data_IF_429926195565
#
_entry.id   IF_429926195565
#
_cell.length_a   1.000
_cell.length_b   1.000
_cell.length_c   1.000
_cell.angle_alpha   90.00
_cell.angle_beta   90.00
_cell.angle_gamma   90.00
#
_symmetry.space_group_name_H-M   'P 1'
#
loop_
_entity.id
_entity.type
_entity.pdbx_description
1 polymer ?
#
# COMPACT_ATOMS: atom_id res chain seq x y z
N UNK A 1 24.28 -43.33 -9.12
CA UNK A 1 23.90 -43.11 -10.47
C UNK A 1 22.85 -41.91 -10.71
N UNK A 2 23.22 -41.25 -11.40
CA UNK A 2 22.08 -40.01 -12.38
C UNK A 2 21.27 -40.59 -12.52
N UNK A 3 19.78 -39.95 -13.01
CA UNK A 3 19.53 -39.07 -13.01
C UNK A 3 18.32 -38.50 -11.63
N UNK A 4 17.21 -37.28 -12.38
CA UNK A 4 17.22 -36.41 -12.97
C UNK A 4 16.48 -35.36 -12.25
N UNK A 5 16.47 -34.14 -12.93
CA UNK A 5 15.88 -32.87 -12.45
C UNK A 5 14.27 -33.02 -12.61
N UNK A 6 13.55 -31.84 -12.14
CA UNK A 6 12.72 -31.05 -12.92
C UNK A 6 12.27 -29.50 -12.08
N UNK A 7 12.45 -28.23 -12.90
CA UNK A 7 12.27 -27.00 -11.91
C UNK A 7 11.31 -26.16 -12.11
N UNK A 8 10.82 -26.10 -13.26
CA UNK A 8 10.46 -24.64 -13.87
C UNK A 8 9.18 -23.90 -13.58
N UNK A 9 8.50 -23.84 -12.52
CA UNK A 9 7.18 -23.30 -11.83
C UNK A 9 7.77 -21.65 -12.20
N UNK A 10 7.49 -21.17 -13.24
CA UNK A 10 7.86 -20.35 -14.37
C UNK A 10 6.35 -19.46 -15.18
N UNK A 11 6.42 -18.73 -15.53
CA UNK A 11 5.27 -18.70 -17.42
C UNK A 11 5.91 -20.08 -17.93
N UNK A 12 5.59 -20.63 -18.29
CA UNK A 12 6.24 -21.92 -18.93
C UNK A 12 7.20 -21.41 -20.13
N UNK A 13 8.18 -22.77 -20.07
CA UNK A 13 9.36 -21.77 -20.89
C UNK A 13 8.93 -21.49 -22.24
N UNK A 14 8.19 -22.46 -22.96
CA UNK A 14 7.90 -22.44 -24.14
C UNK A 14 6.73 -21.30 -24.65
N UNK A 15 5.89 -20.62 -23.47
CA UNK A 15 5.31 -19.52 -23.61
C UNK A 15 6.35 -18.22 -23.32
N UNK A 16 7.26 -18.42 -22.60
CA UNK A 16 8.19 -17.19 -22.83
C UNK A 16 8.98 -17.32 -24.06
N UNK A 17 9.55 -18.72 -24.32
CA UNK A 17 10.27 -18.69 -25.95
C UNK A 17 8.85 -18.51 -27.11
N UNK A 18 7.87 -18.78 -26.74
CA UNK A 18 6.92 -18.58 -28.19
C UNK A 18 6.51 -16.51 -27.69
N UNK A 19 6.63 -15.90 -26.66
CA UNK A 19 6.44 -14.37 -26.36
C UNK A 19 8.22 -13.75 -27.01
N UNK A 20 9.03 -14.35 -26.61
CA UNK A 20 10.66 -14.02 -27.22
C UNK A 20 10.59 -14.20 -28.92
N UNK A 21 10.08 -15.20 -29.23
CA UNK A 21 9.69 -15.53 -30.88
C UNK A 21 9.03 -14.45 -31.73
N UNK A 22 7.37 -14.47 -31.10
CA UNK A 22 7.04 -12.85 -31.32
C UNK A 22 7.19 -11.64 -31.19
N UNK A 23 8.08 -11.51 -30.35
CA UNK A 23 8.97 -10.25 -29.46
C UNK A 23 10.19 -10.54 -30.94
N UNK A 24 10.67 -11.35 -31.57
CA UNK A 24 11.82 -11.06 -32.29
C UNK A 24 11.22 -10.93 -33.55
N UNK A 25 9.98 -11.35 -34.45
CA UNK A 25 9.39 -10.95 -35.62
C UNK A 25 9.61 -8.90 -36.18
N UNK A 26 9.99 -8.61 -34.77
CA UNK A 26 10.35 -6.88 -34.96
C UNK A 26 11.48 -6.45 -35.26
N UNK A 27 11.84 -6.19 -36.64
CA UNK A 27 13.06 -6.03 -37.36
C UNK A 27 14.14 -4.62 -36.74
N UNK A 28 15.64 -4.99 -37.17
CA UNK A 28 16.55 -3.96 -36.71
C UNK A 28 16.87 -3.59 -35.73
N UNK A 29 17.80 -3.12 -35.18
CA UNK A 29 18.31 -2.66 -33.53
C UNK A 29 18.01 -1.21 -33.35
N UNK A 30 17.96 -0.55 -34.23
CA UNK A 30 17.80 0.46 -33.34
C UNK A 30 17.12 0.69 -32.28
N UNK A 31 17.30 1.70 -31.36
CA UNK A 31 16.57 2.23 -30.21
C UNK A 31 15.36 2.42 -29.85
N UNK A 32 14.60 2.68 -31.05
CA UNK A 32 13.21 2.42 -31.30
C UNK A 32 12.21 0.88 -31.76
N UNK A 33 12.90 0.06 -32.53
CA UNK A 33 12.83 -0.93 -32.44
C UNK A 33 13.07 -1.51 -31.68
N UNK A 34 14.06 -1.63 -30.18
CA UNK A 34 14.53 -2.61 -28.76
C UNK A 34 13.12 -2.08 -28.05
N UNK A 35 12.85 -0.79 -28.25
CA UNK A 35 11.77 -0.18 -27.02
C UNK A 35 10.31 -1.15 -27.83
N UNK A 36 10.12 -0.78 -28.89
CA UNK A 36 9.42 -2.03 -29.88
C UNK A 36 9.01 -3.27 -29.02
N UNK A 37 10.32 -3.73 -29.13
CA UNK A 37 10.86 -5.33 -28.73
C UNK A 37 10.06 -5.35 -27.05
N UNK A 38 10.81 -4.56 -26.37
CA UNK A 38 10.48 -4.12 -24.95
C UNK A 38 8.42 -3.95 -24.63
N UNK A 39 8.18 -3.12 -25.40
CA UNK A 39 6.60 -3.33 -25.30
C UNK A 39 6.11 -3.95 -25.78
N UNK A 40 6.03 -4.54 -26.64
CA UNK A 40 5.73 -6.00 -27.11
C UNK A 40 5.85 -7.13 -25.93
N UNK A 41 7.10 -7.40 -25.33
CA UNK A 41 7.15 -8.56 -24.44
C UNK A 41 5.85 -8.49 -23.47
N UNK A 42 6.38 -6.46 -22.50
CA UNK A 42 4.95 -6.66 -22.17
C UNK A 42 3.64 -6.68 -22.05
N UNK A 43 3.01 -6.43 -23.13
CA UNK A 43 1.93 -6.69 -23.68
C UNK A 43 1.36 -7.88 -23.73
N UNK A 44 2.03 -8.66 -24.27
CA UNK A 44 1.52 -9.90 -24.43
C UNK A 44 1.47 -11.04 -23.05
N UNK A 45 2.60 -10.51 -22.03
CA UNK A 45 2.64 -11.08 -20.45
C UNK A 45 1.78 -10.47 -20.33
N UNK A 46 1.13 -9.38 -20.54
CA UNK A 46 -0.32 -8.46 -19.90
C UNK A 46 -1.00 -9.49 -20.15
N UNK A 47 -1.58 -9.51 -21.52
CA UNK A 47 -2.84 -9.99 -21.74
C UNK A 47 -3.13 -11.99 -21.56
N UNK A 48 -1.58 -11.72 -20.89
CA UNK A 48 -1.72 -13.61 -20.60
C UNK A 48 -2.27 -13.40 -19.33
N UNK A 49 -1.75 -12.70 -18.38
CA UNK A 49 -1.52 -12.90 -17.06
C UNK A 49 -2.77 -12.39 -16.22
N UNK A 50 -3.88 -11.09 -17.20
CA UNK A 50 -4.98 -10.20 -16.78
C UNK A 50 -6.25 -10.89 -17.05
N UNK A 51 -6.36 -12.13 -17.91
CA UNK A 51 -7.51 -12.85 -18.11
C UNK A 51 -8.49 -12.43 -16.99
N UNK A 52 -10.04 -12.81 -17.31
CA UNK A 52 -10.86 -12.49 -17.01
C UNK A 52 -10.96 -14.32 -16.73
N UNK A 53 -12.62 -14.40 -16.30
CA UNK A 53 -13.14 -16.22 -15.75
C UNK A 53 -13.52 -16.80 -16.93
N UNK A 54 -13.23 -15.76 -18.08
CA UNK A 54 -13.76 -16.67 -19.53
C UNK A 54 -12.57 -16.29 -20.67
N UNK A 55 -11.42 -16.28 -19.85
CA UNK A 55 -9.98 -16.22 -20.25
C UNK A 55 -9.26 -14.80 -21.25
N UNK A 56 -10.37 -13.72 -20.73
CA UNK A 56 -10.14 -12.88 -21.78
C UNK A 56 -9.52 -11.61 -20.96
N UNK A 57 -8.53 -11.03 -21.43
CA UNK A 57 -8.17 -9.57 -21.05
C UNK A 57 -8.60 -8.11 -21.50
N UNK A 58 -9.66 -7.54 -20.85
CA UNK A 58 -9.71 -6.20 -21.16
C UNK A 58 -9.05 -5.31 -21.27
N UNK A 59 -8.21 -4.97 -22.52
CA UNK A 59 -7.35 -3.79 -22.80
C UNK A 59 -8.13 -2.85 -23.65
N UNK A 60 -8.47 -1.38 -23.53
CA UNK A 60 -9.07 -0.67 -24.14
C UNK A 60 -7.86 0.11 -25.37
N UNK A 61 -8.34 0.98 -26.48
CA UNK A 61 -7.84 1.50 -26.77
C UNK A 61 -7.06 2.77 -26.32
N UNK A 62 -7.54 2.92 -25.05
CA UNK A 62 -6.58 4.09 -24.47
C UNK A 62 -6.06 3.34 -23.37
N UNK A 63 -5.67 2.03 -22.48
CA UNK A 63 -4.82 1.48 -22.46
C UNK A 63 -3.51 1.21 -23.41
N UNK A 64 -3.63 0.80 -24.65
CA UNK A 64 -2.84 0.60 -25.18
C UNK A 64 -1.90 2.03 -25.78
N UNK A 65 -3.04 3.11 -26.02
CA UNK A 65 -2.06 4.63 -26.24
C UNK A 65 -1.84 5.17 -24.85
N UNK A 66 -1.92 4.61 -23.65
CA UNK A 66 -1.59 4.93 -22.47
C UNK A 66 -0.35 4.16 -21.76
N UNK A 67 -0.30 3.12 -22.03
CA UNK A 67 1.03 2.14 -21.56
C UNK A 67 1.66 1.35 -22.26
N UNK A 68 0.93 1.34 -23.92
CA UNK A 68 1.40 0.55 -24.74
C UNK A 68 2.06 1.32 -26.53
N UNK A 69 1.62 2.44 -26.17
CA UNK A 69 1.82 3.73 -27.13
C UNK A 69 2.72 3.41 -28.54
N UNK A 70 3.59 2.46 -28.43
CA UNK A 70 5.03 1.60 -29.17
C UNK A 70 4.23 0.92 -30.29
N UNK A 71 3.12 0.33 -29.76
CA UNK A 71 2.63 -0.65 -30.54
C UNK A 71 1.89 -0.19 -31.90
N UNK A 72 1.23 0.60 -31.28
CA UNK A 72 0.52 1.67 -33.04
C UNK A 72 1.29 2.34 -34.11
N UNK A 73 2.69 2.61 -33.76
CA UNK A 73 3.21 3.19 -34.35
C UNK A 73 3.88 1.93 -35.71
N UNK A 74 3.58 2.33 -37.14
CA UNK A 74 4.39 1.31 -37.88
C UNK A 74 5.79 0.80 -38.13
N UNK A 75 6.15 -0.30 -38.11
CA UNK A 75 7.06 -0.81 -37.83
C UNK A 75 7.32 -2.05 -39.08
N UNK A 76 8.77 -3.12 -39.45
CA UNK A 76 9.12 -3.63 -40.19
C UNK A 76 8.67 -4.89 -39.39
N UNK A 77 8.17 -5.79 -39.97
CA UNK A 77 7.94 -7.40 -39.12
C UNK A 77 8.13 -8.17 -40.38
N UNK A 78 9.13 -9.15 -39.78
CA UNK A 78 10.16 -10.21 -40.24
C UNK A 78 8.76 -11.44 -39.55
N UNK A 79 8.31 -12.30 -40.53
CA UNK A 79 7.35 -13.55 -39.96
C UNK A 79 7.31 -14.49 -41.21
N UNK A 80 7.88 -15.70 -41.04
CA UNK A 80 7.95 -16.67 -41.57
C UNK A 80 8.14 -16.94 -43.09
N UNK A 81 9.76 -15.92 -43.26
CA UNK A 81 10.02 -15.55 -44.20
C UNK A 81 9.54 -14.59 -45.03
N UNK A 82 9.13 -14.02 -44.39
CA UNK A 82 7.97 -12.93 -45.17
C UNK A 82 8.22 -11.77 -44.19
N UNK A 83 8.64 -10.32 -45.32
CA UNK A 83 8.67 -8.97 -44.34
C UNK A 83 7.37 -7.95 -44.94
N UNK A 84 6.93 -7.43 -43.82
CA UNK A 84 5.23 -6.06 -44.02
C UNK A 84 5.77 -5.51 -42.78
N UNK A 85 5.32 -4.29 -43.94
CA UNK A 85 5.38 -2.99 -42.84
C UNK A 85 3.72 -2.53 -42.35
N UNK A 86 3.82 -2.82 -40.93
CA UNK A 86 2.77 -2.99 -40.48
C UNK A 86 2.61 -2.54 -39.39
N UNK A 87 1.29 -2.07 -38.24
CA UNK A 87 1.23 -2.13 -36.86
C UNK A 87 1.73 -3.31 -36.08
N UNK A 88 1.87 -2.79 -34.83
CA UNK A 88 1.86 -4.52 -33.99
C UNK A 88 0.51 -5.05 -33.57
N UNK A 89 -0.46 -3.74 -33.49
CA UNK A 89 -1.64 -4.26 -32.56
C UNK A 89 -2.62 -4.89 -34.31
N UNK A 90 -2.25 -4.55 -35.42
CA UNK A 90 -2.67 -4.75 -36.88
C UNK A 90 -2.09 -6.72 -36.78
N UNK A 91 -0.93 -7.15 -36.72
CA UNK A 91 -0.53 -7.86 -36.86
C UNK A 91 -0.50 -9.13 -36.09
N UNK A 92 -0.73 -8.63 -34.48
CA UNK A 92 -1.08 -9.83 -33.95
C UNK A 92 -1.88 -10.86 -33.82
N UNK A 93 -3.00 -9.94 -34.62
CA UNK A 93 -4.37 -11.05 -34.47
C UNK A 93 -4.30 -12.16 -35.62
N UNK A 94 -3.04 -12.14 -36.21
CA UNK A 94 -2.88 -12.78 -37.23
C UNK A 94 -2.16 -14.24 -37.24
N UNK A 95 -1.59 -14.08 -35.61
CA UNK A 95 -0.78 -15.26 -34.73
C UNK A 95 -1.73 -16.15 -34.29
N UNK A 96 -1.75 -18.06 -35.03
CA UNK A 96 -2.71 -18.35 -34.20
C UNK A 96 -3.13 -18.96 -32.67
N UNK A 97 -2.23 -17.98 -32.06
CA UNK A 97 -2.58 -17.99 -30.47
C UNK A 97 -3.09 -17.09 -29.64
N UNK A 98 -3.56 -15.74 -30.38
CA UNK A 98 -3.51 -14.71 -30.24
C UNK A 98 -5.09 -14.43 -30.83
N UNK A 99 -6.00 -14.00 -29.82
CA UNK A 99 -7.32 -13.96 -30.60
C UNK A 99 -7.56 -11.96 -30.17
N UNK A 100 -8.59 -11.08 -30.82
CA UNK A 100 -9.08 -9.93 -30.75
C UNK A 100 -10.63 -10.04 -31.14
N UNK A 101 -10.87 -9.59 -29.76
CA UNK A 101 -12.39 -9.28 -30.06
C UNK A 101 -12.81 -7.57 -29.92
N UNK A 102 -13.16 -7.22 -31.07
CA UNK A 102 -13.78 -5.87 -31.13
C UNK A 102 -15.30 -5.59 -30.77
N UNK A 103 -15.05 -4.66 -29.51
CA UNK A 103 -16.73 -4.34 -28.59
C UNK A 103 -17.68 -3.77 -29.38
N UNK A 104 -18.65 -4.42 -29.63
CA UNK A 104 -19.36 -4.46 -30.27
C UNK A 104 -20.58 -3.15 -29.82
N UNK A 105 -20.82 -2.00 -30.59
CA UNK A 105 -21.65 -1.10 -29.84
C UNK A 105 -23.33 -1.73 -30.04
N UNK A 106 -23.78 -1.72 -28.75
CA UNK A 106 -24.60 -2.09 -28.29
C UNK A 106 -25.85 -0.98 -28.71
N UNK A 107 -27.42 -1.35 -29.08
CA UNK A 107 -28.22 -0.44 -29.55
C UNK A 107 -28.61 0.17 -27.65
N UNK A 108 -28.45 -0.13 -26.73
CA UNK A 108 -28.24 0.25 -25.50
C UNK A 108 -27.24 0.95 -25.18
N UNK A 109 -27.52 2.31 -25.45
CA UNK A 109 -25.78 3.73 -25.29
C UNK A 109 -25.73 3.30 -24.00
N UNK A 110 -26.24 3.01 -22.77
CA UNK A 110 -25.54 2.56 -21.30
C UNK A 110 -24.54 1.14 -21.66
N UNK A 111 -24.76 0.25 -22.49
CA UNK A 111 -23.89 -0.89 -22.11
C UNK A 111 -23.12 -0.97 -23.61
N UNK A 112 -22.08 0.09 -23.29
CA UNK A 112 -20.76 -0.08 -24.40
C UNK A 112 -19.83 -1.56 -23.87
N UNK A 113 -19.74 -2.48 -25.08
CA UNK A 113 -18.63 -3.51 -24.99
C UNK A 113 -17.58 -2.96 -24.94
N UNK A 114 -16.41 -2.90 -24.26
CA UNK A 114 -15.16 -2.87 -24.55
C UNK A 114 -14.84 -4.08 -25.39
N UNK A 115 -13.65 -3.50 -26.14
CA UNK A 115 -12.37 -4.56 -26.99
C UNK A 115 -11.88 -5.68 -26.15
N UNK A 116 -11.81 -6.70 -26.39
CA UNK A 116 -10.76 -7.45 -25.27
C UNK A 116 -9.38 -8.19 -26.10
N UNK A 117 -8.71 -8.91 -25.64
CA UNK A 117 -7.72 -9.20 -26.07
C UNK A 117 -7.30 -10.54 -25.26
N UNK A 118 -7.17 -11.92 -26.23
CA UNK A 118 -6.73 -13.08 -25.35
C UNK A 118 -5.29 -14.03 -26.22
N UNK A 119 -4.46 -14.43 -25.37
CA UNK A 119 -4.08 -15.14 -25.60
C UNK A 119 -3.85 -16.95 -25.38
N UNK A 120 -4.70 -17.41 -26.34
CA UNK A 120 -4.92 -18.88 -26.45
C UNK A 120 -3.85 -19.88 -26.49
N UNK A 121 -3.47 -20.96 -25.45
CA UNK A 121 -2.16 -21.77 -26.26
C UNK A 121 -2.59 -22.69 -25.99
N UNK A 122 -2.27 -23.46 -27.42
CA UNK A 122 -3.62 -24.56 -27.90
C UNK A 122 -2.33 -25.78 -28.11
N UNK A 123 -1.67 -26.29 -26.63
CA UNK A 123 -0.74 -26.94 -26.66
C UNK A 123 -1.27 -28.16 -26.52
N UNK A 124 -0.54 -29.13 -27.03
CA UNK A 124 -0.98 -30.67 -27.32
C UNK A 124 -0.69 -31.37 -26.30
N UNK A 125 -1.34 -32.83 -26.36
CA UNK A 125 -1.39 -33.85 -25.74
C UNK A 125 0.00 -34.21 -24.83
N UNK A 126 -1.20 -34.94 -23.23
CA UNK A 126 0.10 -35.61 -22.46
C UNK A 126 1.13 -35.04 -21.34
N UNK A 127 1.43 -35.37 -20.46
CA UNK A 127 0.75 -36.18 -19.48
C UNK A 127 0.91 -35.72 -18.41
N UNK A 128 0.04 -36.55 -17.06
CA UNK A 128 0.22 -36.14 -15.80
C UNK A 128 1.56 -36.59 -14.94
N UNK A 129 2.18 -37.11 -15.40
CA UNK A 129 3.24 -37.17 -14.08
C UNK A 129 4.73 -36.03 -14.31
N UNK A 130 4.19 -34.97 -14.79
CA UNK A 130 5.37 -34.16 -14.86
C UNK A 130 5.64 -32.82 -13.79
N UNK A 131 5.62 -33.18 -12.83
CA UNK A 131 4.75 -32.21 -11.43
C UNK A 131 6.01 -31.07 -11.17
N UNK A 132 7.28 -31.37 -10.91
CA UNK A 132 8.30 -30.30 -10.97
C UNK A 132 9.46 -30.28 -9.19
N UNK A 133 10.02 -29.56 -9.02
CA UNK A 133 10.84 -29.14 -7.54
C UNK A 133 11.51 -28.02 -7.90
N UNK A 134 10.77 -27.13 -7.30
CA UNK A 134 11.41 -25.71 -7.43
C UNK A 134 12.16 -25.76 -6.12
N UNK A 135 13.58 -24.79 -6.40
CA UNK A 135 14.15 -24.11 -5.26
C UNK A 135 14.72 -23.24 -4.49
N UNK A 136 15.53 -23.04 -3.62
CA UNK A 136 16.60 -22.16 -2.92
C UNK A 136 17.26 -22.35 -2.01
N UNK A 137 18.07 -21.46 -1.75
CA UNK A 137 19.75 -22.30 -1.55
C UNK A 137 20.06 -22.35 -0.27
N UNK A 138 21.13 -23.49 0.23
CA UNK A 138 21.87 -23.47 1.44
C UNK A 138 23.50 -22.85 1.38
N UNK A 139 24.12 -22.24 2.42
CA UNK A 139 24.99 -21.43 1.91
C UNK A 139 26.71 -22.11 2.43
N UNK A 140 26.48 -23.19 2.72
CA UNK A 140 28.03 -23.88 2.27
C UNK A 140 28.32 -24.60 1.09
N UNK A 141 27.11 -24.92 0.78
CA UNK A 141 26.93 -26.31 -0.02
C UNK A 141 26.31 -25.53 -1.80
N UNK A 142 25.30 -25.10 -1.80
CA UNK A 142 24.49 -24.17 -2.53
C UNK A 142 23.46 -25.48 -2.94
N UNK A 143 23.18 -26.62 -2.71
CA UNK A 143 21.79 -26.56 -3.29
C UNK A 143 20.71 -26.51 -2.08
N UNK A 144 19.42 -27.05 -2.97
CA UNK A 144 18.33 -26.35 -2.75
C UNK A 144 16.96 -26.61 -2.50
N UNK A 145 15.80 -26.14 -2.34
CA UNK A 145 14.48 -26.86 -2.05
C UNK A 145 13.52 -25.38 -1.80
N UNK A 146 12.62 -25.04 -2.53
CA UNK A 146 11.80 -23.71 -2.61
C UNK A 146 10.04 -23.98 -3.00
N UNK A 147 8.97 -23.89 -2.01
CA UNK A 147 8.10 -22.93 -1.67
C UNK A 147 7.02 -22.71 -2.76
N UNK A 148 7.03 -22.70 -4.27
CA UNK A 148 5.76 -21.90 -5.17
C UNK A 148 4.12 -22.29 -5.22
N UNK A 149 4.72 -23.75 -4.33
CA UNK A 149 3.53 -24.82 -4.98
C UNK A 149 2.33 -23.83 -3.74
N UNK A 150 2.34 -23.16 -2.98
CA UNK A 150 0.95 -22.84 -2.33
C UNK A 150 0.47 -21.31 -2.38
N UNK A 151 1.15 -21.06 -3.75
CA UNK A 151 0.23 -19.78 -3.89
C UNK A 151 -0.49 -19.21 -5.24
N UNK A 152 -1.69 -19.90 -4.91
CA UNK A 152 -2.90 -19.45 -5.83
C UNK A 152 -4.05 -19.11 -4.92
N UNK A 153 -4.89 -17.53 -5.42
CA UNK A 153 -5.84 -17.27 -5.09
C UNK A 153 -6.12 -15.99 -4.00
N UNK A 154 -7.19 -15.22 -3.95
CA UNK A 154 -8.23 -14.44 -3.25
C UNK A 154 -7.63 -13.53 -2.86
N UNK A 155 -7.75 -12.02 -3.42
CA UNK A 155 -9.04 -11.61 -4.05
C UNK A 155 -9.24 -10.08 -4.16
N UNK A 156 -8.85 -9.10 -4.83
CA UNK A 156 -9.33 -7.77 -4.86
C UNK A 156 -9.46 -7.10 -3.83
N UNK A 157 -8.72 -5.64 -3.99
CA UNK A 157 -8.32 -4.51 -3.31
C UNK A 157 -8.02 -2.72 -3.96
N UNK A 158 -8.87 -1.94 -3.40
CA UNK A 158 -8.68 -0.83 -4.14
C UNK A 158 -7.13 0.01 -4.83
N UNK A 159 -7.66 1.35 -5.12
CA UNK A 159 -6.56 2.21 -5.73
C UNK A 159 -6.80 3.51 -4.88
N UNK A 160 -5.88 3.96 -4.33
CA UNK A 160 -5.59 5.41 -4.22
C UNK A 160 -4.44 5.74 -4.10
N UNK A 161 -3.81 6.42 -5.60
CA UNK A 161 -2.78 7.10 -5.18
C UNK A 161 -2.61 8.52 -5.38
N UNK A 162 -1.61 9.04 -4.74
CA UNK A 162 -1.94 10.40 -4.33
C UNK A 162 -1.01 11.12 -5.23
N UNK A 163 -1.08 11.76 -6.51
CA UNK A 163 -0.36 12.26 -7.47
C UNK A 163 0.50 13.57 -6.92
N UNK A 164 1.63 13.53 -6.19
CA UNK A 164 2.46 14.50 -5.70
C UNK A 164 3.10 15.67 -7.20
N UNK A 165 2.81 16.80 -7.34
CA UNK A 165 2.87 17.55 -8.50
C UNK A 165 4.32 17.27 -9.07
N UNK A 166 4.90 17.92 -10.09
CA UNK A 166 6.16 17.56 -10.53
C UNK A 166 7.20 19.09 -9.99
N UNK A 167 6.62 20.11 -9.00
CA UNK A 167 7.66 21.04 -8.44
C UNK A 167 8.29 20.57 -6.69
N UNK A 168 8.31 19.34 -6.57
CA UNK A 168 9.04 18.69 -5.35
C UNK A 168 10.49 18.04 -5.99
N UNK A 169 11.33 18.53 -6.43
CA UNK A 169 12.87 18.12 -6.64
C UNK A 169 13.28 18.37 -5.32
N UNK A 170 13.18 18.85 -3.94
CA UNK A 170 13.62 19.29 -2.90
C UNK A 170 13.30 18.41 -1.96
N UNK A 171 11.71 17.83 -1.98
CA UNK A 171 11.20 17.19 -1.54
C UNK A 171 11.50 15.43 -1.61
N UNK A 172 11.87 15.27 -2.84
CA UNK A 172 12.16 14.05 -3.26
C UNK A 172 14.02 13.81 -2.62
N UNK A 173 14.43 14.95 -2.83
CA UNK A 173 15.97 14.89 -2.48
C UNK A 173 16.31 14.61 -0.72
N UNK A 174 15.20 15.13 -0.54
CA UNK A 174 15.01 14.78 1.40
C UNK A 174 14.96 13.78 1.61
N UNK A 175 13.99 12.84 1.04
CA UNK A 175 13.05 11.50 1.07
C UNK A 175 13.99 10.81 0.75
N UNK A 176 15.39 10.53 -0.19
CA UNK A 176 15.92 9.98 -0.72
C UNK A 176 16.96 10.39 0.48
N UNK A 177 17.52 11.34 0.73
CA UNK A 177 18.49 11.37 1.94
C UNK A 177 17.92 10.70 3.35
N UNK A 178 16.61 10.69 3.65
CA UNK A 178 16.03 10.48 4.76
C UNK A 178 15.75 8.73 4.64
N UNK A 179 15.45 8.10 3.73
CA UNK A 179 15.51 6.70 3.43
C UNK A 179 16.57 5.73 3.17
N UNK A 180 17.73 6.66 2.64
CA UNK A 180 18.95 6.72 2.90
C UNK A 180 20.06 6.52 4.40
N UNK A 181 19.13 6.69 5.46
CA UNK A 181 19.44 6.62 6.22
C UNK A 181 18.85 5.26 7.18
N UNK A 182 17.61 4.51 6.29
CA UNK A 182 17.45 3.00 6.74
C UNK A 182 18.08 1.92 6.33
N UNK A 183 18.66 1.36 7.38
CA UNK A 183 19.29 0.19 6.83
C UNK A 183 18.37 -0.87 5.79
N UNK A 184 18.86 -1.53 4.95
CA UNK A 184 18.13 -2.43 4.06
C UNK A 184 17.40 -3.63 5.39
N UNK A 185 16.30 -3.94 4.85
CA UNK A 185 15.09 -4.34 5.36
C UNK A 185 15.55 -5.67 5.71
N UNK A 186 15.18 -6.29 6.83
CA UNK A 186 15.53 -7.18 7.77
C UNK A 186 13.38 -8.51 7.90
N UNK A 187 14.03 -9.28 7.26
CA UNK A 187 12.43 -10.50 7.63
C UNK A 187 13.38 -12.12 8.05
N UNK A 188 12.89 -12.02 9.58
CA UNK A 188 13.36 -13.51 10.13
C UNK A 188 12.98 -14.41 9.55
N UNK A 189 14.00 -15.40 9.44
CA UNK A 189 13.22 -16.78 8.58
C UNK A 189 12.74 -17.27 9.15
N UNK A 190 12.23 -17.50 10.20
CA UNK A 190 10.76 -18.06 11.04
C UNK A 190 9.48 -17.77 10.48
N UNK A 191 9.59 -16.37 9.69
CA UNK A 191 8.40 -16.31 8.71
C UNK A 191 8.40 -17.54 7.22
N UNK A 192 9.84 -17.69 6.88
CA UNK A 192 9.47 -18.40 5.84
C UNK A 192 9.24 -20.19 6.37
N UNK A 193 9.26 -20.34 7.31
CA UNK A 193 9.51 -21.52 7.83
C UNK A 193 7.75 -21.89 8.30
N UNK A 194 7.15 -20.69 8.84
CA UNK A 194 5.88 -20.56 9.14
C UNK A 194 4.85 -20.72 7.93
N UNK A 195 5.63 -20.03 7.04
CA UNK A 195 4.54 -19.94 5.85
C UNK A 195 4.81 -21.56 5.17
N UNK A 196 6.36 -22.16 5.07
CA UNK A 196 6.59 -23.55 4.87
C UNK A 196 5.35 -24.26 5.22
N UNK A 197 4.99 -24.11 6.75
CA UNK A 197 3.99 -25.21 7.42
C UNK A 197 2.88 -25.11 7.26
N UNK A 198 2.41 -23.99 6.86
CA UNK A 198 1.14 -24.14 6.69
C UNK A 198 0.20 -24.05 5.78
N UNK A 199 -0.88 -25.33 5.64
CA UNK A 199 -1.58 -25.16 4.44
C UNK A 199 -2.17 -24.16 3.50
N UNK A 200 -2.27 -23.62 2.71
CA UNK A 200 -2.54 -22.55 1.56
C UNK A 200 -3.62 -22.07 1.19
N UNK A 201 -4.24 -21.36 3.27
CA UNK A 201 -5.25 -20.44 2.92
C UNK A 201 -5.00 -18.77 2.84
N UNK A 202 -5.73 -17.56 2.99
CA UNK A 202 -5.84 -16.40 2.73
C UNK A 202 -4.81 -15.53 3.60
N UNK A 203 -3.70 -16.26 4.74
CA UNK A 203 -2.96 -15.76 5.30
C UNK A 203 -1.67 -16.18 4.69
N UNK A 204 -1.55 -17.24 4.26
CA UNK A 204 -0.56 -17.91 3.50
C UNK A 204 -0.28 -17.07 1.52
N UNK A 205 -2.08 -16.50 1.76
CA UNK A 205 -1.80 -16.38 -0.20
C UNK A 205 -1.91 -14.77 0.35
N UNK A 206 -1.22 -14.22 1.99
CA UNK A 206 -1.06 -12.94 2.00
C UNK A 206 0.72 -12.86 2.17
N UNK A 207 1.22 -13.98 2.93
CA UNK A 207 2.71 -14.74 2.73
C UNK A 207 3.23 -14.24 1.46
N UNK A 208 2.97 -14.70 0.31
CA UNK A 208 4.15 -14.89 -0.65
C UNK A 208 3.92 -13.44 -1.52
N UNK A 209 2.51 -13.09 -1.25
CA UNK A 209 2.49 -11.36 -1.57
C UNK A 209 2.53 -10.43 -1.44
N UNK A 210 3.12 -10.56 0.34
CA UNK A 210 4.09 -9.28 1.02
C UNK A 210 5.91 -9.84 0.49
N UNK A 211 6.48 -11.17 0.57
CA UNK A 211 7.48 -11.62 -0.25
C UNK A 211 7.81 -11.06 -1.65
N UNK A 212 7.01 -10.80 -2.65
CA UNK A 212 7.09 -10.34 -4.28
C UNK A 212 7.34 -8.72 -3.93
N UNK A 213 7.43 -8.23 -2.89
CA UNK A 213 8.22 -6.84 -2.35
C UNK A 213 9.50 -7.43 -2.06
N UNK A 214 9.98 -8.20 -1.93
CA UNK A 214 11.39 -8.08 -1.31
C UNK A 214 12.52 -8.32 -2.94
N UNK A 215 13.20 -7.03 -2.64
CA UNK A 215 14.23 -7.06 -3.45
C UNK A 215 15.58 -7.06 -3.67
N UNK A 216 16.43 -7.88 -4.59
CA UNK A 216 17.63 -7.90 -4.16
C UNK A 216 18.00 -8.63 -2.83
N UNK A 217 17.15 -9.72 -1.94
CA UNK A 217 16.81 -10.28 -0.83
C UNK A 217 18.32 -11.35 -1.13
N UNK A 218 19.14 -11.26 0.54
CA UNK A 218 19.86 -12.50 0.74
C UNK A 218 19.74 -13.00 2.26
N UNK A 219 20.58 -14.31 2.36
CA UNK A 219 20.21 -14.81 3.55
C UNK A 219 21.43 -14.19 4.48
N UNK A 220 21.58 -13.84 5.38
CA UNK A 220 22.63 -13.11 6.71
C UNK A 220 22.18 -13.83 8.10
N UNK A 221 22.53 -15.21 8.17
CA UNK A 221 22.37 -15.63 9.32
C UNK A 221 21.10 -15.93 9.40
N UNK A 222 20.13 -15.64 10.40
CA UNK A 222 18.99 -16.05 11.17
C UNK A 222 17.93 -15.33 10.10
N UNK A 223 18.58 -14.23 9.17
CA UNK A 223 17.54 -13.30 8.34
C UNK A 223 17.53 -13.23 7.11
N UNK A 224 16.72 -12.89 6.16
CA UNK A 224 16.87 -12.08 4.92
C UNK A 224 16.71 -10.98 4.99
N UNK A 225 18.18 -10.24 4.47
CA UNK A 225 18.09 -8.96 4.08
C UNK A 225 17.31 -8.38 3.07
N UNK A 226 17.44 -7.37 2.53
CA UNK A 226 16.33 -6.90 1.28
C UNK A 226 16.36 -5.52 1.15
N UNK A 227 16.31 -4.56 -0.31
CA UNK A 227 16.04 -3.66 -0.38
C UNK A 227 14.68 -3.20 -0.13
N UNK A 228 14.42 -1.75 0.11
CA UNK A 228 12.91 -1.98 0.72
C UNK A 228 12.54 -1.18 -0.79
N UNK A 229 11.02 -1.67 -0.72
CA UNK A 229 10.23 -1.32 -1.35
C UNK A 229 9.06 -0.31 -0.35
N UNK A 230 9.55 0.86 -0.34
CA UNK A 230 8.65 2.15 0.65
C UNK A 230 7.72 2.59 -0.15
N UNK A 231 6.20 2.39 0.21
CA UNK A 231 5.06 2.93 -0.42
C UNK A 231 4.82 4.92 0.89
N UNK A 232 4.79 5.79 -0.04
CA UNK A 232 4.04 6.88 0.96
C UNK A 232 2.31 6.89 0.47
N UNK A 233 2.04 6.89 1.88
CA UNK A 233 0.72 6.88 2.20
C UNK A 233 -0.31 8.30 2.02
N UNK A 234 -1.39 9.00 2.08
CA UNK A 234 -2.15 9.90 2.85
C UNK A 234 -1.47 9.99 4.31
N UNK A 235 -1.67 11.04 4.68
CA UNK A 235 -0.73 11.95 5.64
C UNK A 235 1.16 11.81 5.89
N UNK A 236 1.76 11.41 4.60
CA UNK A 236 3.05 10.98 4.47
C UNK A 236 3.66 9.93 5.13
N UNK A 237 2.64 8.98 5.65
CA UNK A 237 3.26 7.73 6.41
C UNK A 237 3.64 6.92 5.73
N UNK A 238 5.04 6.32 6.26
CA UNK A 238 6.05 5.42 4.97
C UNK A 238 5.58 4.16 5.58
N UNK A 239 5.44 3.07 4.75
CA UNK A 239 5.47 1.56 5.29
C UNK A 239 6.15 0.76 4.42
N UNK A 240 6.51 -0.44 5.01
CA UNK A 240 7.32 -1.39 4.07
C UNK A 240 6.25 -2.49 3.45
N UNK A 241 6.16 -2.16 2.13
CA UNK A 241 4.94 -3.49 1.97
C UNK A 241 5.19 -5.15 1.37
N UNK A 242 6.68 -5.34 2.14
CA UNK A 242 7.13 -6.90 2.46
C UNK A 242 6.31 -7.19 4.05
N UNK A 243 5.85 -6.63 4.70
CA UNK A 243 5.41 -6.39 6.15
C UNK A 243 4.01 -5.65 6.12
N UNK A 244 3.19 -5.09 5.91
CA UNK A 244 1.97 -4.46 6.22
C UNK A 244 1.23 -5.33 5.73
N UNK A 245 1.39 -6.43 4.37
CA UNK A 245 0.36 -7.37 3.87
C UNK A 245 -0.39 -8.52 4.38
N UNK A 246 1.10 -8.29 5.82
CA UNK A 246 1.09 -9.73 6.69
C UNK A 246 -0.23 -9.57 7.54
N UNK A 247 -0.77 -10.69 8.18
CA UNK A 247 -1.46 -10.78 9.30
C UNK A 247 -0.60 -10.60 10.97
N UNK A 248 -0.89 -10.10 11.70
CA UNK A 248 -0.24 -10.00 13.15
C UNK A 248 0.45 -11.23 13.21
N UNK A 249 -0.15 -12.37 13.25
CA UNK A 249 1.03 -13.73 13.19
C UNK A 249 2.33 -13.63 12.45
N UNK A 250 2.00 -13.58 11.26
CA UNK A 250 3.13 -13.52 10.26
C UNK A 250 3.97 -12.33 10.83
N UNK A 251 3.83 -11.10 11.29
CA UNK A 251 4.15 -9.92 11.33
C UNK A 251 5.20 -10.01 12.26
N UNK A 252 4.44 -11.05 13.80
CA UNK A 252 5.64 -11.30 14.73
C UNK A 252 6.42 -12.13 14.29
N UNK A 253 6.62 -13.01 13.74
CA UNK A 253 7.51 -14.34 13.03
C UNK A 253 8.65 -13.59 12.18
N UNK A 254 8.22 -12.54 11.38
CA UNK A 254 8.60 -11.39 10.26
C UNK A 254 9.77 -10.50 10.88
N UNK A 255 9.50 -10.05 12.30
CA UNK A 255 10.44 -9.14 13.14
C UNK A 255 11.00 -9.71 14.01
N UNK A 256 10.76 -11.30 14.41
CA UNK A 256 11.29 -12.14 15.87
C UNK A 256 12.95 -11.54 15.43
N UNK A 257 13.23 -11.82 16.10
CA UNK A 257 14.48 -10.91 17.13
C UNK A 257 14.93 -9.81 16.78
N UNK A 258 13.97 -8.82 16.17
CA UNK A 258 14.59 -7.15 16.52
C UNK A 258 13.08 -6.81 17.24
N UNK A 259 13.88 -5.34 17.49
CA UNK A 259 13.33 -4.43 18.28
C UNK A 259 11.82 -3.74 17.55
N UNK A 260 10.84 -4.18 17.90
CA UNK A 260 9.77 -3.24 17.82
C UNK A 260 9.24 -1.93 18.28
N UNK A 261 9.66 -0.79 17.95
CA UNK A 261 9.20 0.11 18.62
C UNK A 261 8.22 0.92 17.84
N UNK A 262 6.81 1.06 19.02
CA UNK A 262 6.12 2.03 18.44
C UNK A 262 6.24 3.30 19.65
N UNK A 263 5.33 4.39 18.95
CA UNK A 263 4.65 5.58 19.55
C UNK A 263 3.99 5.20 20.48
N UNK A 264 3.48 5.55 21.97
CA UNK A 264 2.65 5.04 23.00
C UNK A 264 1.91 5.97 22.93
N UNK A 265 0.46 5.81 22.80
CA UNK A 265 -0.75 7.00 22.54
C UNK A 265 -0.33 7.51 21.37
N UNK A 266 0.31 7.68 20.26
CA UNK A 266 0.57 8.37 18.88
C UNK A 266 -0.66 9.39 18.25
N UNK A 267 -1.44 9.29 18.77
CA UNK A 267 -2.66 10.07 18.33
C UNK A 267 -2.87 11.79 19.57
N UNK A 268 -2.49 11.06 20.57
CA UNK A 268 -2.78 12.18 21.99
C UNK A 268 -1.35 12.66 21.89
N UNK A 269 -0.66 12.03 22.05
CA UNK A 269 0.66 12.81 21.82
C UNK A 269 1.14 13.72 20.25
N UNK A 270 0.37 13.37 19.39
CA UNK A 270 0.42 14.51 18.18
C UNK A 270 -0.37 15.70 18.56
N UNK A 271 -1.84 15.47 18.79
CA UNK A 271 -2.51 16.15 19.10
C UNK A 271 -2.22 17.38 20.09
N UNK A 272 -1.84 16.99 21.57
CA UNK A 272 -0.94 17.55 22.21
C UNK A 272 0.21 18.53 21.50
N UNK A 273 0.75 17.67 21.14
CA UNK A 273 2.38 18.64 20.34
C UNK A 273 1.29 19.73 19.24
N UNK A 274 0.16 19.33 18.42
CA UNK A 274 -0.28 20.54 17.83
C UNK A 274 -1.14 21.13 18.10
N UNK A 275 -1.66 21.06 19.88
CA UNK A 275 -2.19 21.76 20.77
C UNK A 275 -1.37 23.12 21.53
N UNK A 276 -0.49 22.87 21.09
CA UNK A 276 1.01 23.74 22.07
C UNK A 276 1.90 24.24 21.05
N UNK A 277 1.99 23.73 19.33
CA UNK A 277 2.50 24.43 18.30
C UNK A 277 1.67 25.89 17.81
N UNK A 278 0.09 25.06 17.90
CA UNK A 278 -0.83 26.46 17.68
C UNK A 278 -1.44 27.00 18.98
N UNK A 279 -0.77 27.08 19.71
CA UNK A 279 -1.43 27.82 21.13
C UNK A 279 -2.62 28.01 21.59
N UNK A 280 -3.64 26.33 20.97
CA UNK A 280 -4.49 26.01 21.77
C UNK A 280 -4.03 25.95 23.37
N UNK A 281 -5.05 26.18 24.37
CA UNK A 281 -5.22 26.49 25.52
C UNK A 281 -5.73 24.69 25.79
N UNK A 282 -5.61 23.60 25.42
CA UNK A 282 -6.06 22.30 25.90
C UNK A 282 -4.75 21.27 25.89
N UNK A 283 -4.70 20.34 26.62
CA UNK A 283 -4.47 18.85 26.73
C UNK A 283 -4.96 17.95 27.08
N UNK A 284 -5.12 17.13 26.45
CA UNK A 284 -5.62 15.47 26.41
C UNK A 284 -4.58 14.54 27.56
N UNK A 285 -5.27 14.36 28.71
CA UNK A 285 -4.64 13.73 29.90
C UNK A 285 -4.27 12.68 29.31
N UNK A 286 -3.26 12.13 29.80
CA UNK A 286 -3.18 10.65 29.64
C UNK A 286 -3.91 9.34 30.30
N UNK A 287 -4.27 9.88 31.53
CA UNK A 287 -5.78 9.06 32.12
C UNK A 287 -6.62 8.85 31.43
N UNK A 288 -6.78 9.53 30.26
CA UNK A 288 -8.44 9.57 28.92
C UNK A 288 -8.44 7.91 29.10
N UNK A 289 -8.21 6.88 28.50
CA UNK A 289 -8.22 5.95 28.59
C UNK A 289 -8.50 5.20 30.27
N UNK A 290 -8.01 5.53 30.98
CA UNK A 290 -7.96 4.72 32.90
C UNK A 290 -10.05 5.58 33.33
N UNK A 291 -10.18 6.78 32.66
CA UNK A 291 -11.37 7.13 33.13
C UNK A 291 -12.60 6.25 31.93
N UNK A 292 -12.37 6.07 30.90
CA UNK A 292 -13.15 5.48 30.01
C UNK A 292 -13.42 4.10 30.19
N UNK A 293 -12.34 3.58 30.75
CA UNK A 293 -11.99 1.76 31.32
C UNK A 293 -13.32 1.78 32.52
N UNK A 294 -13.18 2.78 33.55
CA UNK A 294 -13.38 2.52 34.74
C UNK A 294 -15.12 2.92 34.49
N UNK A 295 -15.63 3.88 34.01
CA UNK A 295 -17.26 4.40 33.69
C UNK A 295 -18.09 3.65 32.70
N UNK A 296 -16.79 3.02 31.64
CA UNK A 296 -17.91 2.41 30.75
C UNK A 296 -17.78 0.46 31.14
N UNK A 297 -16.81 0.41 31.60
CA UNK A 297 -16.12 -1.40 31.88
C UNK A 297 -15.77 -2.05 30.40
N UNK A 298 -15.50 -0.80 29.09
CA UNK A 298 -14.94 -1.54 28.29
C UNK A 298 -13.18 -1.74 28.21
N UNK A 299 -12.70 -2.51 27.08
CA UNK A 299 -11.57 -2.62 27.41
C UNK A 299 -10.52 -1.24 26.49
N UNK A 300 -9.48 -1.37 27.14
CA UNK A 300 -8.67 -0.43 26.30
C UNK A 300 -8.76 -0.33 24.98
N UNK A 301 -8.50 -1.70 24.30
CA UNK A 301 -8.99 -1.26 22.55
C UNK A 301 -9.72 -0.92 22.49
N UNK A 302 -10.90 -0.99 22.88
CA UNK A 302 -12.59 -0.57 22.71
C UNK A 302 -12.17 1.00 22.90
N UNK A 303 -11.85 1.45 24.07
CA UNK A 303 -11.45 2.79 24.53
C UNK A 303 -10.83 3.76 23.63
N UNK A 304 -9.28 3.21 22.97
CA UNK A 304 -8.52 3.33 21.93
C UNK A 304 -9.37 3.95 20.59
N UNK A 305 -10.12 2.41 19.93
CA UNK A 305 -10.98 3.05 18.65
C UNK A 305 -11.76 4.16 19.04
N UNK A 306 -12.27 4.33 19.84
CA UNK A 306 -13.26 5.04 20.36
C UNK A 306 -12.75 6.27 20.45
N UNK A 307 -11.14 6.94 20.93
CA UNK A 307 -10.66 8.08 20.81
C UNK A 307 -10.37 8.38 19.25
N UNK A 308 -9.62 7.34 18.96
CA UNK A 308 -9.13 7.75 17.67
C UNK A 308 -10.08 8.27 16.44
N UNK A 309 -11.28 7.24 16.59
CA UNK A 309 -12.90 7.48 16.03
C UNK A 309 -13.25 8.88 16.08
N UNK A 310 -13.33 9.33 17.26
CA UNK A 310 -13.68 10.68 17.56
C UNK A 310 -12.74 11.94 17.42
N UNK A 311 -11.56 11.59 17.55
CA UNK A 311 -10.54 12.78 16.85
C UNK A 311 -10.49 12.77 15.55
N UNK A 312 -10.51 11.76 14.48
CA UNK A 312 -10.64 12.08 13.24
C UNK A 312 -12.18 12.48 13.02
N UNK A 313 -13.22 12.57 13.39
CA UNK A 313 -14.93 13.37 13.80
C UNK A 313 -14.72 14.70 14.28
N UNK A 314 -13.70 15.14 14.37
CA UNK A 314 -13.44 16.35 14.81
C UNK A 314 -14.08 17.00 16.35
N UNK A 315 -13.88 15.67 16.99
CA UNK A 315 -14.54 15.40 18.45
C UNK A 315 -16.09 15.08 18.30
N UNK A 316 -16.80 14.74 17.38
CA UNK A 316 -17.92 14.55 16.86
C UNK A 316 -18.51 13.07 17.76
N UNK A 317 -19.15 12.67 18.43
CA UNK A 317 -19.85 11.71 18.96
C UNK A 317 -21.44 11.44 17.87
N UNK A 318 -21.48 10.21 17.39
CA UNK A 318 -22.65 9.89 16.42
C UNK A 318 -23.39 9.19 17.26
N UNK A 319 -25.03 9.11 17.92
CA UNK A 319 -25.67 8.54 19.05
C UNK A 319 -26.14 7.37 18.03
N UNK A 320 -26.65 7.36 17.10
CA UNK A 320 -27.26 6.06 16.36
C UNK A 320 -26.33 4.71 16.07
N UNK A 321 -27.15 3.94 16.62
CA UNK A 321 -26.44 2.48 16.30
C UNK A 321 -26.26 1.65 15.05
N UNK A 322 -26.93 2.05 14.47
CA UNK A 322 -27.02 1.57 12.73
C UNK A 322 -25.69 1.30 12.52
N UNK A 323 -24.47 2.10 12.48
CA UNK A 323 -23.45 2.09 11.63
C UNK A 323 -22.46 2.67 12.71
N UNK A 324 -21.10 3.06 12.10
CA UNK A 324 -19.97 3.60 12.46
C UNK A 324 -19.82 2.89 14.19
N UNK A 325 -19.68 3.79 14.59
CA UNK A 325 -19.15 3.90 15.69
C UNK A 325 -19.91 3.30 16.88
N UNK A 326 -21.36 3.99 17.04
CA UNK A 326 -22.23 3.16 17.67
C UNK A 326 -22.67 2.00 17.59
N UNK A 327 -22.74 1.42 16.06
CA UNK A 327 -23.01 -0.02 15.85
C UNK A 327 -21.48 -0.98 16.48
N UNK A 328 -20.54 -0.34 16.78
CA UNK A 328 -19.38 -1.07 17.55
C UNK A 328 -19.73 -0.72 18.92
N UNK A 329 -20.29 0.34 19.45
CA UNK A 329 -20.26 0.22 20.78
C UNK A 329 -21.72 -0.03 20.93
N UNK A 330 -22.19 -0.70 20.69
CA UNK A 330 -24.12 -1.89 20.65
C UNK A 330 -23.28 -2.87 20.76
N UNK A 331 -22.27 -3.83 19.89
CA UNK A 331 -21.52 -4.92 19.42
C UNK A 331 -20.96 -5.32 20.99
N UNK A 332 -19.85 -4.21 21.51
CA UNK A 332 -19.08 -4.08 22.44
C UNK A 332 -20.23 -4.21 23.68
N UNK A 333 -21.34 -3.97 23.98
CA UNK A 333 -22.02 -3.95 25.43
C UNK A 333 -23.25 -5.19 24.97
N UNK A 334 -22.61 -6.27 24.38
CA UNK A 334 -23.99 -7.58 23.86
C UNK A 334 -24.94 -7.00 23.63
N UNK A 335 -25.42 -6.22 22.50
CA UNK A 335 -26.30 -5.41 22.09
C UNK A 335 -27.33 -5.22 22.64
N UNK A 336 -27.31 -4.30 23.91
CA UNK A 336 -27.82 -3.67 24.71
C UNK A 336 -28.08 -1.90 24.34
N UNK A 337 -29.19 -1.92 23.67
CA UNK A 337 -29.57 -0.52 22.84
C UNK A 337 -29.11 0.63 24.07
N UNK A 338 -29.84 0.02 25.45
CA UNK A 338 -29.68 0.96 26.74
C UNK A 338 -28.29 1.47 27.18
N UNK A 339 -27.57 0.28 27.12
CA UNK A 339 -26.10 0.51 27.57
C UNK A 339 -25.04 1.24 26.90
N UNK A 340 -25.50 1.46 25.41
CA UNK A 340 -24.79 1.84 24.25
C UNK A 340 -25.43 3.06 24.05
N UNK A 341 -26.18 3.22 23.79
CA UNK A 341 -26.82 5.02 24.09
C UNK A 341 -26.24 5.80 25.31
N UNK A 342 -26.04 4.91 26.69
CA UNK A 342 -25.89 5.78 27.61
C UNK A 342 -24.61 6.21 27.56
N UNK A 343 -23.20 4.73 27.30
CA UNK A 343 -21.98 5.23 27.03
C UNK A 343 -21.57 6.69 25.47
N UNK A 344 -22.43 6.24 24.57
CA UNK A 344 -22.37 7.38 23.50
C UNK A 344 -23.01 8.39 24.03
N UNK A 345 -24.31 8.80 24.81
CA UNK A 345 -24.32 10.36 25.47
C UNK A 345 -23.21 10.96 26.66
N UNK A 346 -22.87 10.10 27.28
CA UNK A 346 -21.64 10.51 28.13
C UNK A 346 -20.23 10.59 27.44
N UNK A 347 -20.00 9.78 26.59
CA UNK A 347 -18.83 9.89 25.71
C UNK A 347 -18.88 11.24 25.07
N UNK A 348 -20.37 11.53 24.43
CA UNK A 348 -20.15 13.34 23.79
C UNK A 348 -20.07 14.23 24.45
N UNK A 349 -20.99 13.99 26.04
CA UNK A 349 -20.20 15.03 27.09
C UNK A 349 -18.91 15.28 27.18
N UNK A 350 -18.33 13.72 27.30
CA UNK A 350 -17.11 14.03 27.89
C UNK A 350 -15.79 14.20 27.32
N UNK A 351 -15.81 14.29 25.96
CA UNK A 351 -15.59 15.33 24.78
C UNK A 351 -15.81 16.36 24.40
N UNK A 352 -16.51 16.91 24.71
CA UNK A 352 -17.17 18.07 24.45
C UNK A 352 -15.87 19.52 24.76
N UNK A 353 -15.14 19.16 25.19
CA UNK A 353 -13.95 20.45 26.01
C UNK A 353 -12.98 19.67 24.64
N UNK A 354 -12.80 18.84 24.16
CA UNK A 354 -11.48 18.37 23.01
C UNK A 354 -12.12 18.59 21.21
N UNK A 355 -13.36 18.53 21.54
CA UNK A 355 -14.38 18.82 20.34
C UNK A 355 -14.00 20.14 20.09
N UNK A 356 -14.52 21.34 21.16
CA UNK A 356 -13.90 22.85 21.26
C UNK A 356 -12.88 23.13 20.29
N UNK A 357 -11.47 22.19 21.32
CA UNK A 357 -10.20 22.41 21.05
C UNK A 357 -9.63 21.77 20.08
N UNK A 358 -10.31 21.06 19.06
CA UNK A 358 -9.96 20.72 17.92
C UNK A 358 -10.53 21.65 16.43
N UNK A 359 -12.11 22.57 17.12
CA UNK A 359 -12.46 23.03 16.11
C UNK A 359 -11.61 24.47 16.24
N UNK A 360 -11.34 24.71 17.14
CA UNK A 360 -10.12 25.99 17.33
C UNK A 360 -8.91 25.97 16.95
N UNK A 361 -8.27 24.49 16.78
CA UNK A 361 -6.92 24.31 16.65
C UNK A 361 -6.99 24.06 14.88
N UNK A 362 -8.13 23.52 14.43
CA UNK A 362 -8.23 24.10 12.39
C UNK A 362 -8.12 25.30 12.42
N UNK A 363 -9.31 26.41 13.08
CA UNK A 363 -9.38 27.88 13.25
C UNK A 363 -8.26 28.34 12.76
N UNK A 364 -7.07 28.14 14.14
CA UNK A 364 -5.13 28.60 13.72
C UNK A 364 -4.50 28.11 13.71
N UNK A 365 -4.90 26.66 12.73
CA UNK A 365 -4.31 26.07 11.47
C UNK A 365 -4.03 26.95 10.11
N UNK A 366 -5.74 27.49 10.26
CA UNK A 366 -6.41 27.92 8.48
C UNK A 366 -5.38 29.99 8.52
N UNK A 367 -5.86 30.27 10.45
CA UNK A 367 -5.20 31.37 10.12
C UNK A 367 -4.13 31.58 10.13
N UNK A 368 -3.14 30.70 11.00
CA UNK A 368 -1.53 30.67 10.58
C UNK A 368 -1.33 30.81 8.94
N UNK A 369 -1.85 29.48 8.01
CA UNK A 369 -1.74 29.28 6.69
C UNK A 369 -2.27 30.53 6.15
N UNK A 370 -3.03 31.36 6.42
CA UNK A 370 -3.72 32.65 5.44
C UNK A 370 -2.06 33.67 5.93
N UNK A 371 -2.02 33.67 6.83
CA UNK A 371 -0.66 34.82 7.30
C UNK A 371 0.52 34.44 6.65
N UNK A 372 1.31 33.23 6.44
CA UNK A 372 2.15 33.26 6.22
C UNK A 372 2.10 32.74 4.40
N UNK A 373 0.99 32.52 3.73
CA UNK A 373 1.01 31.53 2.64
C UNK A 373 1.21 32.82 1.23
N UNK A 374 2.06 33.21 0.43
CA UNK A 374 2.41 34.31 -0.44
C UNK A 374 1.11 34.68 -1.34
N UNK A 375 0.20 33.85 -1.82
CA UNK A 375 -0.61 33.93 -2.88
C UNK A 375 -2.28 33.30 -2.17
N UNK A 376 -3.71 33.90 -2.21
CA UNK A 376 -5.02 33.87 -1.70
C UNK A 376 -4.81 32.32 -2.85
N UNK A 377 -4.30 32.45 -3.98
CA UNK A 377 -4.59 31.23 -4.96
C UNK A 377 -3.92 29.90 -3.83
N UNK A 378 -2.94 29.60 -3.60
CA UNK A 378 -2.72 28.24 -2.21
C UNK A 378 -3.35 28.29 -1.46
N UNK A 379 -4.46 29.12 -0.76
CA UNK A 379 -4.93 28.83 0.36
C UNK A 379 -5.75 27.41 1.09
N UNK A 380 -6.17 26.53 -0.53
CA UNK A 380 -6.08 24.99 -0.15
C UNK A 380 -5.29 24.02 -0.17
N UNK A 381 -3.40 24.50 -0.61
CA UNK A 381 -2.71 23.92 -0.54
C UNK A 381 -2.06 23.62 1.72
N UNK A 382 -2.00 23.01 1.80
CA UNK A 382 -1.47 22.85 3.59
C UNK A 382 -0.12 22.07 3.83
N UNK A 383 0.82 22.58 4.05
CA UNK A 383 2.29 21.74 4.39
C UNK A 383 1.92 21.50 6.14
N UNK A 384 2.41 19.70 5.82
CA UNK A 384 2.68 19.47 7.45
C UNK A 384 4.23 19.62 8.06
N UNK A 385 4.31 19.08 9.26
CA UNK A 385 5.36 19.36 9.43
C UNK A 385 6.77 18.48 8.89
N UNK A 386 6.52 17.99 8.10
CA UNK A 386 7.37 17.19 7.44
C UNK A 386 7.54 17.91 6.17
N UNK A 387 6.85 18.84 5.36
CA UNK A 387 6.85 19.60 4.43
C UNK A 387 5.84 18.93 2.96
N UNK A 388 5.36 17.83 3.73
CA UNK A 388 4.40 17.25 2.59
C UNK A 388 3.16 18.35 2.26
N UNK A 389 2.67 18.14 0.98
CA UNK A 389 1.57 19.14 0.93
C UNK A 389 0.41 18.34 1.07
N UNK A 390 -0.78 18.65 1.23
CA UNK A 390 -2.56 18.41 0.81
C UNK A 390 -2.88 19.87 0.33
N UNK A 391 -3.42 18.84 -1.12
CA UNK A 391 -4.09 19.84 -1.67
C UNK A 391 -5.75 19.63 -0.92
N UNK A 392 -6.54 20.51 -0.51
CA UNK A 392 -8.30 20.31 0.22
C UNK A 392 -8.95 20.40 -1.23
N UNK A 393 -8.54 20.79 -2.44
CA UNK A 393 -9.20 21.36 -3.57
C UNK A 393 -9.42 20.07 -4.50
N UNK A 394 -8.30 19.18 -4.43
CA UNK A 394 -8.13 17.67 -5.35
C UNK A 394 -9.07 16.48 -4.53
N UNK A 395 -9.37 16.89 -3.64
CA UNK A 395 -10.88 15.18 -3.45
C UNK A 395 -12.02 15.61 -3.73
N UNK A 396 -12.22 14.83 -4.48
CA UNK A 396 -13.80 14.26 -5.00
C UNK A 396 -14.58 14.37 -4.09
N UNK A 397 -15.06 15.21 -3.20
CA UNK A 397 -16.32 15.13 -2.07
C UNK A 397 -17.59 15.04 -2.97
N UNK A 398 -18.23 13.40 -2.31
CA UNK A 398 -19.19 12.84 -2.81
C UNK A 398 -20.78 13.84 -2.57
N UNK A 399 -20.66 15.02 -1.89
CA UNK A 399 -21.59 15.66 -0.69
C UNK A 399 -21.64 17.16 -1.34
N UNK A 400 -22.77 17.73 -1.75
CA UNK A 400 -23.92 18.60 -2.26
C UNK A 400 -23.63 19.94 -1.49
N UNK A 401 -23.66 19.99 0.13
CA UNK A 401 -24.72 20.80 0.93
C UNK A 401 -22.92 21.69 1.63
N UNK A 402 -22.47 22.45 1.29
CA UNK A 402 -21.58 22.67 1.18
C UNK A 402 -20.97 22.84 2.79
N UNK A 403 -21.42 22.98 4.10
CA UNK A 403 -21.46 22.58 5.10
C UNK A 403 -20.88 21.19 5.57
N UNK A 404 -20.92 19.97 4.44
CA UNK A 404 -20.70 19.21 4.64
C UNK A 404 -19.15 18.99 4.03
N UNK A 405 -18.88 19.29 2.67
CA UNK A 405 -17.41 19.72 1.97
C UNK A 405 -16.19 20.30 3.13
N UNK A 406 -16.82 21.18 3.99
CA UNK A 406 -16.16 21.79 4.65
C UNK A 406 -15.41 20.85 6.36
N UNK A 407 -16.63 20.46 6.23
CA UNK A 407 -16.31 19.27 7.42
C UNK A 407 -15.19 18.19 6.83
N UNK A 408 -15.37 17.32 5.36
CA UNK A 408 -14.80 16.79 5.38
C UNK A 408 -13.54 17.45 5.01
N UNK A 409 -13.35 18.64 3.99
CA UNK A 409 -11.71 18.99 4.23
C UNK A 409 -11.38 19.01 5.60
N UNK A 410 -11.74 19.75 6.38
CA UNK A 410 -11.50 19.84 7.70
C UNK A 410 -10.74 18.45 8.86
N UNK A 411 -11.52 17.21 8.38
CA UNK A 411 -11.32 15.97 8.40
C UNK A 411 -9.51 15.61 7.99
N UNK A 412 -9.74 15.67 6.47
CA UNK A 412 -8.52 15.49 5.76
C UNK A 412 -7.46 16.26 6.38
N UNK A 413 -7.84 17.59 6.44
CA UNK A 413 -6.57 18.97 7.30
C UNK A 413 -6.13 18.49 8.86
N UNK A 414 -7.24 17.90 9.47
CA UNK A 414 -6.68 17.32 10.71
C UNK A 414 -5.59 16.24 10.84
N UNK A 415 -6.40 15.23 10.14
CA UNK A 415 -5.75 14.10 9.85
C UNK A 415 -4.44 14.21 9.29
N UNK A 416 -4.26 14.86 8.33
CA UNK A 416 -2.56 14.76 7.95
C UNK A 416 -1.98 15.79 8.55
N UNK A 417 -2.18 16.79 9.31
CA UNK A 417 -1.11 17.43 10.35
C UNK A 417 -0.85 16.55 11.63
N UNK A 418 -1.97 15.40 12.21
CA UNK A 418 -1.46 14.83 12.97
C UNK A 418 -0.35 13.75 12.49
N UNK A 419 -0.56 13.04 11.49
CA UNK A 419 0.09 12.28 10.48
C UNK A 419 1.63 13.28 10.11
N UNK A 420 1.53 14.02 10.16
CA UNK A 420 2.76 14.69 9.86
C UNK A 420 3.56 15.04 10.87
N UNK A 421 2.96 15.40 12.51
CA UNK A 421 4.14 15.33 13.15
C UNK A 421 4.45 14.10 13.81
N UNK A 422 3.70 12.82 13.64
CA UNK A 422 4.05 11.47 14.03
C UNK A 422 5.08 11.20 13.12
N UNK A 423 5.23 11.71 11.91
CA UNK A 423 5.87 11.04 10.84
C UNK A 423 7.47 12.36 11.21
N UNK A 424 7.55 13.24 11.57
CA UNK A 424 8.64 14.32 12.08
C UNK A 424 8.73 13.64 13.27
N UNK A 425 8.39 13.00 13.81
CA UNK A 425 9.03 12.47 15.30
C UNK A 425 9.62 11.06 14.86
N UNK A 426 9.13 10.19 13.85
CA UNK A 426 9.68 9.07 13.29
C UNK A 426 10.98 9.02 12.65
N UNK A 427 11.29 10.36 12.04
CA UNK A 427 12.40 10.86 11.01
C UNK A 427 13.09 11.28 11.52
N UNK A 428 13.25 12.33 12.92
CA UNK A 428 14.16 12.17 14.37
C UNK A 428 14.64 10.72 14.76
N UNK A 429 13.39 9.88 15.00
CA UNK A 429 13.84 8.23 15.60
C UNK A 429 15.10 7.85 14.53
N UNK A 430 15.02 7.81 13.12
CA UNK A 430 15.60 7.74 12.37
C UNK A 430 16.83 8.15 12.20
N UNK A 431 17.12 9.27 12.51
CA UNK A 431 18.43 10.28 11.85
C UNK A 431 19.06 9.90 13.01
N UNK A 432 18.94 9.94 14.41
CA UNK A 432 19.42 9.76 15.72
C UNK A 432 20.54 8.20 14.92
N UNK A 433 19.45 7.21 14.77
CA UNK A 433 19.96 6.04 14.80
C UNK A 433 20.18 5.48 13.42
N UNK A 434 21.18 6.29 12.60
CA UNK A 434 21.46 5.89 10.98
C UNK A 434 21.41 4.49 10.67
N UNK A 435 21.51 3.37 10.07
CA UNK A 435 21.71 2.16 9.80
C UNK A 435 20.99 1.19 11.02
N UNK A 436 20.71 1.34 12.24
CA UNK A 436 19.93 0.60 13.10
C UNK A 436 18.32 0.51 13.04
N UNK A 437 17.53 1.14 12.34
CA UNK A 437 16.14 1.41 11.73
C UNK A 437 16.18 0.19 10.54
N UNK A 438 15.87 -0.81 10.42
CA UNK A 438 15.38 -1.81 9.40
C UNK A 438 14.10 -2.24 8.64
N UNK A 439 13.14 -1.33 9.38
CA UNK A 439 11.73 -1.40 8.33
C UNK A 439 10.96 -0.11 9.50
N UNK A 440 10.48 0.68 8.67
CA UNK A 440 8.86 1.76 8.84
C UNK A 440 8.04 1.07 8.73
N UNK A 441 7.06 1.60 10.11
CA UNK A 441 5.96 0.37 10.54
C UNK A 441 4.62 2.08 10.58
N UNK A 442 3.85 2.81 10.12
CA UNK A 442 3.18 3.58 10.12
C UNK A 442 3.35 4.64 11.28
N UNK A 443 2.99 4.60 12.30
CA UNK A 443 3.61 5.05 14.14
C UNK A 443 4.83 4.49 14.64
N UNK A 444 5.59 3.34 13.78
CA UNK A 444 7.10 2.70 14.67
C UNK A 444 7.64 2.68 14.01
N UNK A 445 8.43 1.99 14.46
CA UNK A 445 9.79 1.19 13.45
C UNK A 445 10.13 -0.06 14.08
N UNK A 446 11.22 -0.42 13.26
CA UNK A 446 11.65 -1.85 13.62
C UNK A 446 13.35 -2.12 13.32
N UNK A 447 13.60 -2.42 14.06
CA UNK A 447 15.29 -2.16 15.11
C UNK A 447 15.77 -3.20 15.38
N UNK A 448 17.41 -3.15 14.69
CA UNK A 448 18.37 -4.77 15.14
C UNK A 448 19.09 -3.97 16.48
N UNK A 449 18.56 -3.31 17.30
CA UNK A 449 19.39 -3.47 18.64
C UNK A 449 18.23 -2.03 19.29
N UNK A 450 18.86 -2.00 20.25
CA UNK A 450 18.33 -0.97 21.05
C UNK A 450 18.47 0.65 20.34
N UNK A 451 17.20 1.56 20.35
CA UNK A 451 17.22 2.82 19.81
C UNK A 451 17.31 4.09 20.58
N UNK A 452 17.87 5.25 20.27
CA UNK A 452 18.30 6.63 20.99
C UNK A 452 16.87 7.09 20.48
N UNK A 453 16.19 7.76 21.45
CA UNK A 453 14.78 8.32 21.04
C UNK A 453 15.33 9.75 21.13
N UNK A 454 13.98 10.59 20.17
CA UNK A 454 14.29 12.18 20.44
C UNK A 454 13.85 12.80 22.13
N UNK A 455 13.40 13.53 22.35
CA UNK A 455 13.23 14.09 23.90
C UNK A 455 12.23 15.14 23.52
N UNK A 456 10.87 14.60 22.84
CA UNK A 456 9.56 15.09 22.25
C UNK A 456 8.80 15.23 23.32
N UNK A 457 8.54 16.11 24.29
CA UNK A 457 7.70 16.25 25.11
C UNK A 457 6.22 15.38 25.06
N UNK A 458 6.14 14.78 26.42
CA UNK A 458 4.54 13.51 25.54
C UNK A 458 4.67 12.53 24.51
N UNK A 459 5.57 12.67 24.10
CA UNK A 459 6.22 11.20 23.00
C UNK A 459 7.02 10.39 23.79
N UNK A 460 6.73 9.07 23.81
CA UNK A 460 7.41 7.80 24.25
C UNK A 460 7.26 6.41 23.38
N UNK A 461 8.32 5.90 22.74
CA UNK A 461 7.93 4.86 22.16
C UNK A 461 9.00 3.74 23.26
N UNK A 462 7.62 2.78 22.95
CA UNK A 462 8.27 1.48 23.83
C UNK A 462 8.48 0.41 22.63
N UNK A 463 9.54 -0.32 22.96
CA UNK A 463 8.85 -2.00 22.50
C UNK A 463 7.91 -2.66 23.07
N UNK A 464 7.12 -3.31 21.62
CA UNK A 464 6.22 -4.27 21.72
C UNK A 464 6.32 -5.82 21.41
N UNK A 465 5.97 -6.31 22.67
CA UNK A 465 5.78 -7.65 22.24
C UNK A 465 5.02 -8.52 20.94
#
# INVERSE_FOLDING_TARGET
MSTEKDYPVKIPKWVYDRITEITDCVVGDTQWAVTRRQTLRRFLAHIWLEADDDGWTICTVRDIRSCYASLQGQCEISYQGLCYISTLVDFLPTLPDIEFRAGKACVDVKKRKASAWQFNLRRPVCDKSARGKLNLVDLETGESLSFTTLLKGNGKAPRHAIVVEKRQTDVKRREKAFLGKVARGRMHISLVKALRSREPDTYYRAGIRSLNHLYNGRIEGQYVTYDHYYHLTFGGRYYDQAFQNLPNELKAKFRSGLLNYDIEACNLACLNHLFKQYDVDYRVKSSIYKTMMEHTGLTRKQCKQMVHTTTYRIGRVTAGLNDGLGAKVYKWCGNSKKKALKILRWWNQYVSPLKSALESLLERIHGAHRKSCSSPRNYHRYANEVGLILDLNSEEYLRERGHHQQYARNKALLAFMICGVEQAYIREVVSLNPGRVCMLDHDGVVATGALSLPDWRGFTMKVKD
#
